data_IF_538983540742
#
_entry.id   IF_538983540742
#
_cell.length_a   1.000
_cell.length_b   1.000
_cell.length_c   1.000
_cell.angle_alpha   90.00
_cell.angle_beta   90.00
_cell.angle_gamma   90.00
#
_symmetry.space_group_name_H-M   'P 1'
#
loop_
_entity.id
_entity.type
_entity.pdbx_description
1 polymer ?
#
# COMPACT_ATOMS: atom_id res chain seq x y z
N UNK A 1 16.12 -1.10 -9.09
CA UNK A 1 16.14 -0.90 -10.58
C UNK A 1 15.34 0.17 -10.62
N UNK A 2 14.35 0.13 -10.27
CA UNK A 2 12.70 1.47 -10.18
C UNK A 2 13.19 2.67 -9.52
N UNK A 3 14.08 2.95 -8.36
CA UNK A 3 14.86 4.05 -8.23
C UNK A 3 15.82 4.81 -8.74
N UNK A 4 16.32 3.93 -9.50
CA UNK A 4 17.69 4.83 -10.51
C UNK A 4 16.65 5.47 -11.35
N UNK A 5 15.49 4.99 -12.12
CA UNK A 5 14.90 5.70 -13.15
C UNK A 5 14.15 6.43 -12.34
N UNK A 6 13.95 6.45 -10.55
CA UNK A 6 13.34 7.77 -10.35
C UNK A 6 11.36 7.52 -10.52
N UNK A 7 11.28 5.99 -10.60
CA UNK A 7 9.66 5.57 -11.24
C UNK A 7 9.33 5.21 -9.33
N UNK A 8 8.35 5.56 -9.29
CA UNK A 8 7.09 5.26 -7.92
C UNK A 8 6.83 3.99 -8.55
N UNK A 9 7.39 3.25 -7.07
CA UNK A 9 6.97 1.41 -7.23
C UNK A 9 5.42 0.85 -6.23
N UNK A 10 4.84 0.13 -6.11
CA UNK A 10 3.70 -0.15 -5.73
C UNK A 10 4.09 -1.32 -5.32
N UNK A 11 3.49 -2.14 -4.18
CA UNK A 11 3.39 -2.88 -3.91
C UNK A 11 2.70 -4.14 -3.69
N UNK A 12 2.01 -5.01 -4.42
CA UNK A 12 0.67 -5.75 -4.33
C UNK A 12 0.96 -6.84 -3.73
N UNK A 13 -0.75 -7.38 -3.49
CA UNK A 13 -0.31 -8.49 -2.41
C UNK A 13 0.25 -8.32 -0.58
N UNK A 14 0.17 -7.42 -0.81
CA UNK A 14 0.95 -7.02 0.85
C UNK A 14 -0.03 -7.77 1.71
N UNK A 15 -0.23 -8.78 2.68
CA UNK A 15 -0.75 -9.63 3.42
C UNK A 15 -0.71 -9.21 4.98
N UNK A 16 0.62 -9.53 5.27
CA UNK A 16 1.13 -9.63 6.38
C UNK A 16 2.05 -8.48 6.74
N UNK A 17 2.40 -7.85 8.08
CA UNK A 17 3.13 -7.18 8.83
C UNK A 17 4.42 -7.60 8.61
N UNK A 18 5.18 -8.40 8.34
CA UNK A 18 6.36 -8.80 7.61
C UNK A 18 6.87 -8.67 6.08
N UNK A 19 5.66 -8.99 5.65
CA UNK A 19 5.53 -8.92 4.18
C UNK A 19 6.10 -6.57 4.01
N UNK A 20 5.27 -6.52 4.56
CA UNK A 20 5.09 -5.09 4.57
C UNK A 20 6.12 -4.58 5.22
N UNK A 21 7.19 -4.90 6.01
CA UNK A 21 8.31 -4.71 6.95
C UNK A 21 9.22 -4.58 5.86
N UNK A 22 9.40 -5.98 5.27
CA UNK A 22 10.47 -6.20 4.37
C UNK A 22 10.94 -5.36 3.05
N UNK A 23 9.02 -4.94 2.42
CA UNK A 23 8.91 -4.03 1.03
C UNK A 23 9.66 -2.63 1.47
N UNK A 24 9.06 -2.50 2.72
CA UNK A 24 9.67 -1.18 3.31
C UNK A 24 10.81 -0.57 3.34
N UNK A 25 11.64 -1.48 3.70
CA UNK A 25 13.12 -1.44 3.94
C UNK A 25 13.52 -1.62 2.57
N UNK A 26 12.96 -2.41 1.57
CA UNK A 26 13.08 -2.01 0.07
C UNK A 26 13.16 -1.02 -0.42
N UNK A 27 12.05 0.32 0.38
CA UNK A 27 11.84 1.25 0.03
C UNK A 27 11.00 1.37 -1.40
N UNK A 28 9.81 0.26 -1.50
CA UNK A 28 8.44 0.87 -1.84
C UNK A 28 7.95 1.84 -1.76
N UNK A 29 7.40 2.70 -2.42
CA UNK A 29 6.41 3.78 -2.40
C UNK A 29 5.37 3.30 -1.85
N UNK A 30 4.13 2.74 -2.47
CA UNK A 30 3.04 2.39 -2.37
C UNK A 30 2.55 0.92 -1.79
N UNK A 31 1.29 0.60 -1.17
CA UNK A 31 1.17 -0.49 -0.77
C UNK A 31 -0.33 -0.94 -0.76
N UNK A 32 -0.71 -1.98 -1.46
CA UNK A 32 -1.91 -2.99 -1.53
C UNK A 32 -1.56 -4.02 -1.58
N UNK A 33 -2.83 -4.51 -0.50
CA UNK A 33 -3.16 -5.85 -0.14
C UNK A 33 -4.36 -6.03 1.45
N UNK A 34 -4.77 -7.32 1.30
CA UNK A 34 -5.34 -7.57 2.22
C UNK A 34 -4.75 -7.47 3.85
N UNK A 35 -3.74 -6.88 3.99
CA UNK A 35 -2.82 -5.90 5.12
C UNK A 35 -3.73 -4.92 5.35
N UNK A 36 -3.65 -3.79 4.51
CA UNK A 36 -4.65 -2.49 4.15
C UNK A 36 -5.62 -2.43 3.89
N UNK A 37 -6.50 -3.67 3.64
CA UNK A 37 -8.17 -3.50 2.99
C UNK A 37 -8.28 -4.62 1.90
N UNK A 38 -9.63 -5.15 2.47
CA UNK A 38 -9.95 -5.75 0.72
C UNK A 38 -10.52 -4.58 -0.31
N UNK A 39 -10.46 -4.93 -1.56
CA UNK A 39 -11.32 -4.10 -2.34
C UNK A 39 -12.77 -3.82 -2.19
N UNK A 40 -13.13 -2.81 -2.40
CA UNK A 40 -14.18 -2.36 -1.75
C UNK A 40 -14.89 -2.21 -2.93
N UNK A 41 -16.77 -2.44 -2.83
CA UNK A 41 -17.34 -2.82 -3.92
C UNK A 41 -17.94 -1.50 -4.48
N UNK A 42 -17.73 -0.37 -3.64
CA UNK A 42 -18.02 1.05 -4.47
C UNK A 42 -16.53 1.66 -3.97
N UNK A 43 -15.47 2.06 -4.96
CA UNK A 43 -14.62 3.00 -5.23
C UNK A 43 -14.55 4.37 -5.16
N UNK A 44 -16.11 4.66 -4.96
CA UNK A 44 -16.42 6.27 -5.12
C UNK A 44 -17.13 6.70 -3.39
N UNK A 45 -17.52 5.43 -2.66
CA UNK A 45 -17.89 5.67 -1.64
C UNK A 45 -17.15 6.03 -0.20
N UNK A 46 -16.97 7.36 0.10
CA UNK A 46 -15.79 8.38 0.99
C UNK A 46 -15.90 7.35 2.43
N UNK A 47 -16.53 6.48 2.77
CA UNK A 47 -16.40 5.99 3.93
C UNK A 47 -15.62 5.38 5.02
N UNK A 48 -14.61 4.89 4.68
CA UNK A 48 -13.34 4.26 4.32
C UNK A 48 -11.58 5.35 4.23
N UNK A 49 -12.27 6.54 3.74
CA UNK A 49 -11.05 7.71 4.17
C UNK A 49 -10.92 8.55 5.60
N UNK A 50 -11.43 8.17 6.44
CA UNK A 50 -11.62 8.55 7.66
C UNK A 50 -10.27 7.72 8.25
N UNK A 51 -8.95 8.10 8.38
CA UNK A 51 -7.58 7.12 9.02
C UNK A 51 -6.89 8.18 9.52
N UNK A 52 -7.13 9.03 10.79
CA UNK A 52 -6.07 9.62 11.23
C UNK A 52 -5.60 11.09 10.73
N UNK A 53 -6.24 12.27 10.68
CA UNK A 53 -5.38 13.29 10.92
C UNK A 53 -4.97 12.93 12.04
N UNK A 54 -3.50 12.94 12.53
CA UNK A 54 -3.26 13.47 13.76
C UNK A 54 -1.68 14.48 13.50
#
# INVERSE_FOLDING_TARGET
>A
MAKALKLTVVAEGVETEEQFNMLSWLRCDLFQGYLFGRPAADFASPTQLQASEN
#
